data_IF_544523392766
#
_entry.id   IF_544523392766
#
_cell.length_a   1.000
_cell.length_b   1.000
_cell.length_c   1.000
_cell.angle_alpha   90.00
_cell.angle_beta   90.00
_cell.angle_gamma   90.00
#
_symmetry.space_group_name_H-M   'P 1'
#
loop_
_entity.id
_entity.type
_entity.pdbx_description
1 polymer ?
#
# COMPACT_ATOMS: atom_id res chain seq x y z
N UNK A 1 -15.89 -8.97 28.10
CA UNK A 1 -15.25 -7.73 27.26
C UNK A 1 -13.84 -7.81 26.27
N UNK A 2 -13.45 -8.63 25.53
CA UNK A 2 -13.01 -7.86 24.25
C UNK A 2 -12.98 -7.69 22.93
N UNK A 3 -14.12 -7.98 22.75
CA UNK A 3 -14.75 -7.79 21.48
C UNK A 3 -15.24 -6.39 21.38
N UNK A 4 -15.61 -5.43 22.53
CA UNK A 4 -15.91 -4.23 22.71
C UNK A 4 -14.45 -3.10 21.69
N UNK A 5 -13.09 -3.55 22.11
CA UNK A 5 -12.06 -3.11 21.56
C UNK A 5 -11.91 -2.93 20.08
N UNK A 6 -11.89 -4.40 19.66
CA UNK A 6 -11.47 -4.43 18.50
C UNK A 6 -12.73 -4.17 17.49
N UNK A 7 -13.79 -4.61 17.41
CA UNK A 7 -14.99 -4.01 16.94
C UNK A 7 -15.17 -2.13 16.67
N UNK A 8 -14.86 -1.70 17.89
CA UNK A 8 -14.52 -0.16 18.21
C UNK A 8 -13.66 0.58 17.31
N UNK A 9 -12.26 -0.13 17.13
CA UNK A 9 -11.04 0.62 16.46
C UNK A 9 -11.79 -0.48 14.83
N UNK A 10 -12.20 -1.23 14.21
CA UNK A 10 -12.71 -1.11 12.98
C UNK A 10 -13.42 -0.31 12.66
N UNK A 11 -14.37 0.16 13.79
CA UNK A 11 -15.44 0.84 13.41
C UNK A 11 -15.20 2.65 12.92
N UNK A 12 -14.00 2.83 14.25
CA UNK A 12 -13.47 4.18 13.95
C UNK A 12 -12.60 4.29 13.04
N UNK A 13 -11.79 3.08 12.28
CA UNK A 13 -10.95 2.58 11.19
C UNK A 13 -11.51 3.02 9.85
N UNK A 14 -13.38 2.65 10.09
CA UNK A 14 -13.71 2.33 8.66
C UNK A 14 -14.57 3.79 8.90
N UNK A 15 -14.48 5.05 9.59
CA UNK A 15 -15.18 6.50 9.72
C UNK A 15 -14.57 7.07 9.31
N UNK A 16 -12.67 6.86 9.25
CA UNK A 16 -11.84 7.77 8.65
C UNK A 16 -11.91 8.06 7.29
N UNK A 17 -11.83 9.72 7.16
CA UNK A 17 -11.87 10.12 5.91
C UNK A 17 -11.23 9.78 4.88
N UNK A 18 -10.09 8.68 5.14
CA UNK A 18 -9.03 7.92 4.15
C UNK A 18 -10.04 6.90 4.04
N UNK A 19 -10.31 6.05 4.80
CA UNK A 19 -11.41 4.87 4.42
C UNK A 19 -12.24 5.59 3.59
N UNK A 20 -12.91 6.43 4.31
CA UNK A 20 -14.22 6.60 3.30
C UNK A 20 -13.66 7.31 2.17
N UNK A 21 -12.79 8.08 1.90
CA UNK A 21 -12.45 8.53 0.02
C UNK A 21 -11.68 6.99 -0.54
N UNK A 22 -11.24 5.58 0.16
CA UNK A 22 -10.90 4.92 -0.57
C UNK A 22 -11.54 3.49 -1.12
N UNK A 23 -12.72 3.74 -0.03
CA UNK A 23 -13.61 2.39 0.12
C UNK A 23 -15.03 2.47 0.14
N UNK A 24 -15.63 4.05 0.83
CA UNK A 24 -16.84 4.63 0.45
C UNK A 24 -17.55 4.51 -1.00
N UNK A 25 -18.17 3.49 -1.36
CA UNK A 25 -19.13 3.18 -2.88
C UNK A 25 -18.24 2.18 -3.92
N UNK A 26 -17.27 1.45 -2.91
CA UNK A 26 -16.26 0.91 -4.09
C UNK A 26 -17.15 -0.61 -4.13
N UNK A 27 -16.98 -1.07 -5.32
CA UNK A 27 -17.45 -2.67 -5.23
C UNK A 27 -16.51 -3.04 -4.94
N UNK A 28 -16.64 -4.33 -4.33
CA UNK A 28 -15.05 -5.11 -4.09
C UNK A 28 -14.26 -5.70 -5.27
N UNK A 29 -14.75 -5.44 -6.47
CA UNK A 29 -13.94 -5.41 -8.03
C UNK A 29 -13.19 -4.37 -7.76
N UNK A 30 -13.46 -3.32 -7.57
CA UNK A 30 -12.79 -1.79 -7.43
C UNK A 30 -11.59 -1.69 -6.14
N UNK A 31 -12.14 -2.66 -5.18
CA UNK A 31 -11.21 -2.54 -4.38
C UNK A 31 -9.88 -4.10 -4.83
N UNK A 32 -10.12 -4.84 -5.08
CA UNK A 32 -9.41 -5.35 -6.34
C UNK A 32 -8.00 -4.95 -6.83
N UNK A 33 -9.04 -4.26 -7.62
CA UNK A 33 -7.81 -3.31 -9.01
C UNK A 33 -7.14 -2.24 -7.82
N UNK A 34 -7.75 -1.97 -7.51
CA UNK A 34 -6.98 -1.12 -6.46
C UNK A 34 -5.69 -1.45 -5.77
N UNK A 35 -5.94 -2.79 -5.44
CA UNK A 35 -5.07 -3.77 -4.44
C UNK A 35 -3.72 -4.18 -5.75
N UNK A 36 -4.05 -4.16 -6.85
CA UNK A 36 -3.44 -4.62 -8.03
C UNK A 36 -2.34 -3.49 -8.08
N UNK A 37 -3.02 -2.60 -8.56
CA UNK A 37 -2.07 -1.22 -8.62
C UNK A 37 -1.48 -1.08 -7.77
N UNK A 38 -1.39 -0.75 -6.34
CA UNK A 38 -1.03 -0.70 -5.46
C UNK A 38 0.45 -1.54 -5.14
N UNK A 39 -0.14 -3.07 -4.79
CA UNK A 39 0.98 -3.88 -4.63
C UNK A 39 1.94 -4.11 -5.83
N UNK A 40 0.92 -4.47 -7.32
CA UNK A 40 2.18 -5.27 -8.48
C UNK A 40 2.27 -3.95 -9.31
N UNK A 41 1.91 -2.69 -9.06
CA UNK A 41 2.02 -1.79 -10.42
C UNK A 41 1.44 -1.28 -11.33
N UNK A 42 0.50 -2.86 -11.92
CA UNK A 42 -0.61 -3.17 -12.70
C UNK A 42 -1.66 -3.48 -12.63
N UNK A 43 -2.55 -3.24 -13.71
CA UNK A 43 -4.32 -3.50 -13.49
C UNK A 43 -4.51 -5.12 -13.31
N UNK A 44 -5.81 -5.43 -12.43
CA UNK A 44 -6.00 -6.88 -12.37
C UNK A 44 -6.19 -7.19 -13.62
N UNK A 45 -6.40 -8.24 -14.13
CA UNK A 45 -7.44 -9.31 -15.48
C UNK A 45 -8.81 -9.05 -14.93
N UNK A 46 -9.57 -8.74 -15.54
CA UNK A 46 -11.19 -8.79 -15.49
C UNK A 46 -11.31 -9.96 -14.39
N UNK A 47 -11.04 -11.00 -15.03
CA UNK A 47 -11.52 -12.26 -14.52
C UNK A 47 -10.81 -12.79 -12.93
N UNK A 48 -9.58 -12.60 -12.49
CA UNK A 48 -8.99 -12.09 -11.40
C UNK A 48 -9.54 -11.43 -10.35
N UNK A 49 -9.96 -10.23 -11.04
CA UNK A 49 -10.85 -9.36 -10.35
C UNK A 49 -11.96 -9.82 -9.68
N UNK A 50 -13.23 -10.56 -10.55
CA UNK A 50 -14.07 -10.92 -10.35
C UNK A 50 -14.13 -11.71 -9.61
N UNK A 51 -12.90 -13.15 -9.52
CA UNK A 51 -12.83 -13.96 -8.72
C UNK A 51 -12.47 -13.55 -7.25
N UNK A 52 -11.82 -12.64 -6.89
CA UNK A 52 -11.58 -11.97 -5.43
C UNK A 52 -12.53 -11.38 -5.24
N UNK A 53 -13.21 -10.69 -5.58
CA UNK A 53 -14.33 -9.90 -5.49
C UNK A 53 -15.22 -10.81 -5.15
N UNK A 54 -15.70 -12.07 -5.19
CA UNK A 54 -16.18 -13.43 -5.45
C UNK A 54 -15.58 -13.83 -3.69
N UNK A 55 -14.27 -13.92 -3.07
CA UNK A 55 -13.96 -14.59 -2.05
C UNK A 55 -14.35 -13.50 -1.23
N UNK A 56 -14.72 -12.05 -1.69
CA UNK A 56 -14.77 -10.80 -0.32
C UNK A 56 -16.21 -11.43 -0.50
N UNK A 57 -17.27 -11.72 -1.40
CA UNK A 57 -18.61 -12.07 -1.24
C UNK A 57 -18.86 -13.08 -0.28
N UNK A 58 -18.17 -14.27 -0.68
CA UNK A 58 -18.17 -15.09 0.84
C UNK A 58 -17.61 -15.11 2.01
N UNK A 59 -17.81 -13.39 2.49
CA UNK A 59 -17.43 -12.90 4.08
C UNK A 59 -15.77 -12.82 4.19
N UNK A 60 -15.09 -12.87 3.27
CA UNK A 60 -13.91 -12.68 3.80
C UNK A 60 -13.36 -11.38 3.72
N UNK A 61 -12.74 -10.59 4.60
CA UNK A 61 -12.13 -9.62 4.67
C UNK A 61 -11.61 -8.80 3.50
N UNK A 62 -11.48 -7.66 3.27
CA UNK A 62 -10.36 -7.16 2.14
C UNK A 62 -9.53 -7.39 2.66
N UNK A 63 -8.65 -7.19 3.71
CA UNK A 63 -7.29 -7.72 4.60
C UNK A 63 -6.96 -9.75 4.45
N UNK A 64 -8.33 -10.18 4.71
CA UNK A 64 -7.65 -11.91 3.88
C UNK A 64 -7.73 -12.03 3.05
N UNK A 65 -8.35 -11.22 2.10
CA UNK A 65 -8.54 -11.55 0.34
C UNK A 65 -7.38 -10.70 0.01
N UNK A 66 -6.55 -9.83 0.16
CA UNK A 66 -5.00 -9.36 0.00
C UNK A 66 -3.88 -10.42 0.62
N UNK A 67 -4.03 -10.98 1.57
CA UNK A 67 -3.34 -12.53 2.23
C UNK A 67 -3.14 -13.03 0.99
N UNK A 68 -4.45 -13.60 0.43
CA UNK A 68 -4.81 -14.60 -0.44
C UNK A 68 -4.00 -14.46 -1.37
N UNK A 69 -4.29 -13.28 -1.96
CA UNK A 69 -3.86 -12.46 -3.60
C UNK A 69 -1.83 -12.55 -3.47
N UNK A 70 -1.54 -12.09 -2.53
CA UNK A 70 0.16 -12.18 -2.56
C UNK A 70 0.58 -13.67 -2.03
N UNK A 71 -0.16 -14.48 -1.87
CA UNK A 71 0.01 -15.83 -1.52
C UNK A 71 -0.28 -16.50 -2.99
N UNK A 72 -0.74 -16.19 -3.77
CA UNK A 72 -1.41 -17.16 -5.21
C UNK A 72 -0.47 -15.85 -6.17
N UNK A 73 0.69 -14.87 -5.72
CA UNK A 73 0.64 -14.02 -6.57
C UNK A 73 1.98 -14.76 -7.57
N UNK A 74 1.93 -14.10 -8.75
CA UNK A 74 2.96 -14.95 -9.75
C UNK A 74 4.70 -14.24 -9.05
N UNK A 75 5.37 -15.00 -9.57
CA UNK A 75 6.57 -14.73 -9.17
C UNK A 75 7.16 -13.11 -9.84
N UNK A 76 6.64 -12.90 -10.89
CA UNK A 76 7.27 -11.29 -11.17
C UNK A 76 6.18 -10.36 -10.07
N UNK A 77 5.15 -10.53 -9.79
CA UNK A 77 4.11 -9.94 -8.78
C UNK A 77 4.68 -10.21 -7.25
N UNK A 78 5.32 -11.37 -6.75
CA UNK A 78 6.30 -11.11 -5.73
C UNK A 78 7.31 -10.92 -5.64
N UNK A 79 7.92 -10.20 -6.80
CA UNK A 79 9.23 -9.36 -7.12
C UNK A 79 9.14 -8.01 -6.86
N UNK A 80 7.84 -7.10 -7.65
CA UNK A 80 7.37 -6.08 -7.42
C UNK A 80 7.38 -5.72 -5.62
N UNK A 81 6.26 -6.23 -5.23
CA UNK A 81 6.66 -6.72 -3.37
C UNK A 81 7.97 -6.41 -3.01
N UNK A 82 8.85 -7.53 -3.71
CA UNK A 82 10.17 -7.77 -2.65
C UNK A 82 11.14 -6.56 -3.06
N UNK A 83 10.63 -5.63 -4.12
CA UNK A 83 11.38 -4.44 -4.49
C UNK A 83 10.91 -3.37 -3.85
N UNK A 84 9.60 -3.35 -3.92
CA UNK A 84 8.97 -2.16 -2.66
C UNK A 84 9.05 -2.24 -1.34
N UNK A 85 9.15 -3.00 -0.79
CA UNK A 85 9.49 -3.50 0.84
C UNK A 85 11.33 -3.21 0.96
N UNK A 86 12.37 -3.45 -0.37
CA UNK A 86 13.37 -2.97 -0.01
C UNK A 86 13.75 -1.77 -0.25
N UNK A 87 12.73 -0.75 -0.69
CA UNK A 87 12.96 0.57 -1.21
C UNK A 87 12.21 1.39 0.11
N UNK A 88 11.57 0.73 0.62
CA UNK A 88 10.83 1.13 1.58
C UNK A 88 11.61 1.23 2.75
N UNK A 89 12.23 0.08 3.07
CA UNK A 89 13.27 0.02 4.14
C UNK A 89 14.90 0.96 4.07
N UNK A 90 15.14 1.27 2.41
CA UNK A 90 16.08 2.29 2.46
C UNK A 90 15.50 3.33 2.94
N UNK A 91 14.39 3.63 2.52
CA UNK A 91 13.61 5.20 2.99
C UNK A 91 13.66 5.35 4.04
N UNK A 92 12.84 4.50 4.78
CA UNK A 92 13.11 4.43 6.37
C UNK A 92 14.30 4.59 7.11
N UNK A 93 15.57 4.19 6.54
CA UNK A 93 16.68 4.26 6.99
C UNK A 93 17.50 5.21 6.51
N UNK A 94 17.19 6.25 5.70
CA UNK A 94 17.53 7.42 5.39
C UNK A 94 16.30 8.36 6.12
N UNK A 95 15.46 8.19 7.19
CA UNK A 95 14.97 8.97 7.85
C UNK A 95 16.10 9.16 9.06
N UNK A 96 17.00 9.55 9.03
CA UNK A 96 18.19 9.21 10.14
C UNK A 96 17.76 10.25 11.02
N UNK A 97 17.65 11.75 10.36
CA UNK A 97 17.60 12.94 11.75
C UNK A 97 16.14 12.69 12.38
N UNK A 98 16.43 13.63 13.79
CA UNK A 98 15.14 13.60 14.60
C UNK A 98 14.19 14.67 13.86
N UNK A 99 14.71 15.75 12.75
CA UNK A 99 14.05 16.45 12.23
C UNK A 99 12.88 16.20 10.85
N UNK A 100 14.33 15.04 10.22
CA UNK A 100 12.95 14.06 9.27
C UNK A 100 12.26 13.25 9.58
N UNK A 101 12.39 12.70 10.77
CA UNK A 101 11.45 11.65 11.29
C UNK A 101 9.83 12.16 12.22
N UNK A 102 10.15 13.90 12.18
CA UNK A 102 9.03 14.55 12.70
C UNK A 102 8.24 14.89 11.63
N UNK A 103 8.96 15.49 10.45
CA UNK A 103 8.24 16.07 9.06
C UNK A 103 7.64 15.02 8.72
N UNK A 104 8.26 13.56 8.69
CA UNK A 104 7.18 12.58 8.56
C UNK A 104 6.13 11.95 8.65
N UNK A 105 5.90 12.48 9.60
CA UNK A 105 4.41 12.17 10.16
C UNK A 105 3.47 13.00 9.47
N UNK A 106 3.33 14.16 9.05
CA UNK A 106 2.67 14.58 8.13
C UNK A 106 2.03 14.14 6.87
N UNK A 107 0.87 14.19 6.81
CA UNK A 107 0.29 13.53 5.62
C UNK A 107 0.63 13.85 4.08
N UNK A 108 1.16 15.32 4.20
CA UNK A 108 1.64 15.04 2.69
C UNK A 108 3.00 14.64 2.38
N UNK A 109 3.86 14.39 3.54
CA UNK A 109 4.95 13.57 3.63
C UNK A 109 5.00 11.74 3.27
N UNK A 110 4.23 11.66 3.74
CA UNK A 110 3.42 9.78 3.43
C UNK A 110 2.99 9.49 2.34
N UNK A 111 2.21 10.77 1.63
CA UNK A 111 1.62 10.85 0.39
C UNK A 111 3.10 10.57 -0.49
N UNK A 112 3.73 11.40 -0.40
CA UNK A 112 4.79 11.61 -0.97
C UNK A 112 6.06 10.52 -0.96
N UNK A 113 5.86 10.09 -0.18
CA UNK A 113 6.64 8.84 0.08
C UNK A 113 6.32 7.53 -0.87
N UNK A 114 4.40 7.39 -0.58
CA UNK A 114 3.72 6.81 -1.20
C UNK A 114 3.63 7.07 -2.90
N UNK A 115 3.88 7.81 -3.11
CA UNK A 115 3.66 8.34 -4.88
C UNK A 115 5.41 7.58 -5.22
N UNK A 116 6.41 7.89 -4.28
CA UNK A 116 7.48 7.53 -4.75
C UNK A 116 7.48 5.97 -4.83
N UNK A 117 7.39 4.98 -3.74
CA UNK A 117 7.07 3.89 -3.24
C UNK A 117 6.31 3.19 -4.67
N UNK A 118 5.00 3.94 -5.17
CA UNK A 118 4.40 3.40 -6.53
C UNK A 118 5.13 3.03 -7.81
N UNK A 119 6.16 3.96 -7.88
CA UNK A 119 7.33 3.55 -9.17
C UNK A 119 8.36 2.98 -8.86
N UNK A 120 8.19 1.90 -7.75
CA UNK A 120 9.51 1.36 -7.91
C UNK A 120 8.43 -0.45 -8.11
N UNK A 121 8.62 -0.93 -9.37
CA UNK A 121 7.84 -2.01 -9.95
C UNK A 121 8.68 -2.64 -10.79
N UNK A 122 10.08 -2.56 -10.70
CA UNK A 122 10.99 -3.24 -11.32
C UNK A 122 12.76 -3.26 -11.29
N UNK A 123 13.32 -3.96 -11.06
CA UNK A 123 14.87 -4.35 -10.66
C UNK A 123 15.63 -3.16 -10.50
N UNK A 124 15.17 -2.41 -11.82
CA UNK A 124 15.93 -1.18 -12.66
C UNK A 124 15.38 -0.16 -12.09
N UNK A 125 13.81 0.26 -11.68
CA UNK A 125 13.31 1.20 -10.64
C UNK A 125 13.79 1.61 -9.22
N UNK A 126 14.10 -0.21 -8.75
CA UNK A 126 14.51 -0.15 -7.34
C UNK A 126 15.95 0.44 -7.28
N UNK A 127 17.09 0.29 -8.50
CA UNK A 127 18.22 0.59 -8.33
C UNK A 127 18.47 2.60 -8.77
N UNK A 128 17.45 2.43 -9.46
CA UNK A 128 16.90 4.04 -9.69
C UNK A 128 16.27 4.86 -8.44
N UNK A 129 15.76 4.28 -7.58
CA UNK A 129 15.07 4.72 -6.18
C UNK A 129 16.00 4.74 -5.23
N UNK A 130 16.77 3.52 -5.31
CA UNK A 130 18.06 3.84 -4.22
C UNK A 130 18.90 4.78 -4.54
N UNK A 131 19.12 4.97 -5.21
CA UNK A 131 20.27 5.80 -6.12
C UNK A 131 19.84 7.26 -5.77
N UNK A 132 18.34 7.56 -5.66
CA UNK A 132 17.58 9.02 -5.57
C UNK A 132 17.12 9.03 -4.47
N UNK A 133 17.90 8.10 -3.14
CA UNK A 133 16.86 8.56 -1.90
C UNK A 133 16.66 9.40 -1.26
N UNK A 134 17.87 10.39 -0.75
CA UNK A 134 18.00 11.83 -0.26
C UNK A 134 17.35 12.79 -0.88
N UNK A 135 16.85 12.44 -2.45
CA UNK A 135 15.55 13.60 -3.20
C UNK A 135 14.83 12.60 -2.70
N UNK A 136 14.36 11.93 -2.59
CA UNK A 136 12.90 10.96 -1.98
C UNK A 136 13.13 11.15 -0.81
N UNK A 137 13.72 11.40 0.49
CA UNK A 137 13.43 12.26 1.68
C UNK A 137 13.24 13.31 1.55
N UNK A 138 14.11 14.11 1.03
CA UNK A 138 13.72 15.56 1.15
C UNK A 138 12.23 16.22 0.55
N UNK A 139 11.90 15.64 -1.18
CA UNK A 139 10.88 15.81 -1.00
C UNK A 139 9.62 15.45 -0.31
N UNK A 140 9.48 14.20 0.60
CA UNK A 140 8.68 13.62 1.78
C UNK A 140 8.94 15.16 3.23
N UNK A 141 9.89 15.33 3.48
CA UNK A 141 9.86 15.78 4.37
C UNK A 141 9.87 17.62 4.60
N UNK A 142 9.77 17.95 2.55
CA UNK A 142 9.35 19.04 2.40
C UNK A 142 8.22 19.43 2.28
N UNK A 143 7.28 18.17 1.62
CA UNK A 143 5.97 18.30 1.42
C UNK A 143 4.84 18.63 2.86
#
# INVERSE_FOLDING_TARGET
DKGSTVASIAADFAKSPEYQALYEGKSNVDLIKAVYQNLFGRAAEASGAEYWAGVMKQGYSAHATVGLILAAASETDKRVVDNKTEAAAAFTAALDTATESTAYTRTPAKASASAWLNGVTTDASLAQAKAGIDKAVSAAVGA
#
